data_IF_651748954450
#
_entry.id   IF_651748954450
#
_cell.length_a   1.000
_cell.length_b   1.000
_cell.length_c   1.000
_cell.angle_alpha   90.00
_cell.angle_beta   90.00
_cell.angle_gamma   90.00
#
_symmetry.space_group_name_H-M   'P 1'
#
loop_
_entity.id
_entity.type
_entity.pdbx_description
1 polymer ?
#
# COMPACT_ATOMS: atom_id res chain seq x y z
N UNK A 1 -17.69 -3.72 5.68
CA UNK A 1 -16.23 -3.90 5.27
C UNK A 1 -15.66 -2.65 4.58
N UNK A 2 -15.99 -2.01 3.44
CA UNK A 2 -15.95 -1.01 2.48
C UNK A 2 -15.26 0.32 3.36
N UNK A 3 -16.08 0.80 4.70
CA UNK A 3 -15.53 1.80 5.08
C UNK A 3 -14.70 1.80 5.95
N UNK A 4 -14.35 0.33 6.35
CA UNK A 4 -12.85 -0.03 7.37
C UNK A 4 -12.13 0.02 6.00
N UNK A 5 -11.91 -0.57 5.15
CA UNK A 5 -10.87 -0.45 4.26
C UNK A 5 -10.48 0.86 3.87
N UNK A 6 -11.36 1.86 3.57
CA UNK A 6 -11.12 3.44 3.38
C UNK A 6 -10.14 3.50 4.38
N UNK A 7 -10.85 3.65 5.99
CA UNK A 7 -10.15 4.04 7.11
C UNK A 7 -8.18 3.61 7.23
N UNK A 8 -8.68 2.67 6.87
CA UNK A 8 -7.08 1.67 7.04
C UNK A 8 -5.89 2.28 6.13
N UNK A 9 -6.68 2.71 4.97
CA UNK A 9 -5.98 3.10 3.60
C UNK A 9 -5.11 4.62 3.98
N UNK A 10 -6.33 5.61 4.87
CA UNK A 10 -6.23 6.37 5.09
C UNK A 10 -5.09 6.61 6.20
N UNK A 11 -5.37 5.82 7.92
CA UNK A 11 -4.05 5.61 8.83
C UNK A 11 -2.90 5.32 7.67
N UNK A 12 -3.41 4.66 6.51
CA UNK A 12 -1.78 3.90 5.70
C UNK A 12 -1.39 5.22 5.47
N UNK A 13 -1.63 6.00 4.85
CA UNK A 13 -0.98 6.94 4.18
C UNK A 13 -0.60 8.33 5.65
N UNK A 14 -1.46 8.51 6.65
CA UNK A 14 -0.81 9.33 7.22
C UNK A 14 0.15 9.10 8.30
N UNK A 15 0.53 7.75 8.61
CA UNK A 15 1.16 7.67 9.48
C UNK A 15 2.46 7.45 9.28
N UNK A 16 3.10 6.67 8.15
CA UNK A 16 4.78 6.37 7.17
C UNK A 16 4.51 7.98 6.71
N UNK A 17 3.30 8.76 6.37
CA UNK A 17 4.19 10.00 5.41
C UNK A 17 4.18 10.67 6.49
N UNK A 18 3.77 10.83 7.63
CA UNK A 18 3.92 12.05 8.35
C UNK A 18 5.46 11.87 9.41
N UNK A 19 5.71 10.88 9.21
CA UNK A 19 7.41 10.05 9.56
C UNK A 19 8.09 10.72 9.00
N UNK A 20 8.16 10.59 7.28
CA UNK A 20 8.47 10.61 6.07
C UNK A 20 8.85 12.47 6.08
N UNK A 21 7.70 12.61 6.05
CA UNK A 21 7.61 14.64 6.85
C UNK A 21 8.89 15.22 7.37
N UNK A 22 8.48 14.43 8.37
CA UNK A 22 9.39 15.39 9.39
C UNK A 22 10.72 14.08 8.92
N UNK A 23 11.31 13.69 9.06
CA UNK A 23 12.50 13.36 8.40
C UNK A 23 12.77 14.64 6.84
N UNK A 24 11.90 14.64 6.37
CA UNK A 24 12.32 15.49 5.02
C UNK A 24 12.78 16.90 5.27
N UNK A 25 11.65 17.43 6.53
CA UNK A 25 11.94 18.64 7.23
C UNK A 25 13.61 18.95 8.11
N UNK A 26 13.93 17.92 8.14
CA UNK A 26 15.41 17.99 9.32
C UNK A 26 16.31 17.44 8.24
N UNK A 27 16.27 16.38 6.95
CA UNK A 27 17.10 16.23 6.10
C UNK A 27 17.44 16.52 4.89
N UNK A 28 16.56 17.41 4.54
CA UNK A 28 16.51 17.37 3.15
C UNK A 28 15.67 16.21 2.33
N UNK A 29 15.83 16.71 0.62
CA UNK A 29 15.85 15.89 -0.31
C UNK A 29 16.79 15.00 -0.33
N UNK A 30 17.37 14.47 0.20
CA UNK A 30 18.86 13.27 0.21
C UNK A 30 18.21 11.70 0.32
N UNK A 31 18.03 11.43 -1.08
CA UNK A 31 17.87 10.12 -0.85
C UNK A 31 18.97 9.12 -0.71
N UNK A 32 20.37 9.37 -1.08
CA UNK A 32 21.36 9.02 -0.65
C UNK A 32 21.52 8.53 1.12
N UNK A 33 21.05 9.74 1.98
CA UNK A 33 21.82 9.73 3.44
C UNK A 33 20.50 8.77 3.64
N UNK A 34 18.99 8.56 2.72
CA UNK A 34 17.75 7.96 3.42
C UNK A 34 18.08 6.40 3.64
N UNK A 35 19.02 5.89 2.35
CA UNK A 35 19.37 4.65 2.08
C UNK A 35 20.35 4.40 3.16
N UNK A 36 21.34 5.28 3.17
CA UNK A 36 22.52 4.94 4.54
C UNK A 36 21.76 5.06 5.81
N UNK A 37 20.81 5.59 5.85
CA UNK A 37 20.08 5.33 7.23
C UNK A 37 19.37 4.14 7.63
N UNK A 38 18.86 3.20 6.76
CA UNK A 38 18.40 2.23 6.22
C UNK A 38 19.06 0.98 7.07
N UNK A 39 20.25 1.11 5.86
CA UNK A 39 21.42 0.33 6.23
C UNK A 39 21.61 0.22 7.46
N UNK A 40 22.51 1.28 7.74
CA UNK A 40 23.11 1.86 8.94
C UNK A 40 22.46 0.36 10.28
N UNK A 41 20.97 0.92 10.11
CA UNK A 41 20.01 0.37 10.82
C UNK A 41 19.61 -1.01 11.26
N UNK A 42 20.03 -2.83 11.66
CA UNK A 42 19.03 -3.90 10.99
C UNK A 42 17.89 -3.63 10.92
N UNK A 43 17.42 -3.22 11.73
CA UNK A 43 15.39 -3.06 12.27
C UNK A 43 14.83 -2.38 11.00
N UNK A 44 15.46 -1.52 10.63
CA UNK A 44 15.20 -0.62 9.64
C UNK A 44 15.27 -1.29 8.20
N UNK A 45 16.59 -1.96 8.07
CA UNK A 45 16.60 -2.82 7.16
C UNK A 45 15.72 -4.09 6.74
N UNK A 46 15.48 -4.58 7.86
CA UNK A 46 14.36 -5.72 8.05
C UNK A 46 13.13 -4.75 7.86
N UNK A 47 12.18 -3.72 8.38
CA UNK A 47 10.54 -3.34 8.23
C UNK A 47 11.07 -2.77 6.33
N UNK A 48 11.90 -2.41 5.86
CA UNK A 48 12.23 -1.96 4.17
C UNK A 48 12.16 -3.24 3.57
N UNK A 49 12.95 -4.49 3.48
CA UNK A 49 12.48 -5.23 3.41
C UNK A 49 12.23 -6.28 3.35
N UNK A 50 10.61 -6.54 4.36
CA UNK A 50 9.58 -7.06 4.58
C UNK A 50 8.56 -6.18 3.99
N UNK A 51 8.74 -4.44 3.47
CA UNK A 51 7.95 -3.72 2.93
C UNK A 51 7.86 -3.98 1.39
N UNK A 52 9.12 -4.65 0.90
CA UNK A 52 9.08 -4.42 -0.04
C UNK A 52 8.99 -6.06 -0.62
N UNK A 53 8.94 -7.39 0.01
CA UNK A 53 8.50 -8.70 -0.66
C UNK A 53 6.73 -8.24 0.17
N UNK A 54 6.41 -7.83 0.68
CA UNK A 54 4.82 -7.57 0.79
C UNK A 54 4.40 -6.66 -0.38
N UNK A 55 4.99 -5.67 -0.91
CA UNK A 55 3.97 -4.82 -1.99
C UNK A 55 4.20 -6.15 -3.14
N UNK A 56 5.23 -6.46 -3.66
CA UNK A 56 5.63 -7.63 -4.31
C UNK A 56 4.54 -9.00 -4.42
N UNK A 57 4.00 -9.29 -3.04
CA UNK A 57 3.35 -10.31 -2.72
C UNK A 57 1.78 -9.81 -3.16
N UNK A 58 1.33 -8.43 -2.68
CA UNK A 58 0.67 -7.66 -2.79
C UNK A 58 -0.14 -7.30 -4.60
N UNK A 59 1.10 -6.91 -5.37
CA UNK A 59 0.99 -7.15 -6.96
C UNK A 59 0.99 -8.34 -7.59
N UNK A 60 0.93 -9.56 -6.95
CA UNK A 60 1.29 -10.82 -7.82
C UNK A 60 -0.58 -10.66 -7.56
N UNK A 61 -0.94 -10.80 -6.00
CA UNK A 61 -2.38 -11.13 -5.57
C UNK A 61 -3.38 -10.30 -6.32
N UNK A 62 -3.01 -8.78 -6.61
CA UNK A 62 -3.98 -7.79 -7.27
C UNK A 62 -4.21 -8.54 -8.87
N UNK A 63 -2.74 -8.80 -9.29
CA UNK A 63 -3.04 -9.49 -10.54
C UNK A 63 -3.82 -11.05 -10.77
N UNK A 64 -4.20 -11.44 -9.71
CA UNK A 64 -4.02 -13.12 -9.62
C UNK A 64 -5.64 -12.92 -9.56
N UNK A 65 -6.13 -12.18 -8.12
CA UNK A 65 -7.62 -12.14 -8.07
C UNK A 65 -7.81 -11.16 -8.68
N UNK A 66 -7.69 -10.21 -9.03
CA UNK A 66 -8.41 -8.83 -9.66
C UNK A 66 -9.01 -8.95 -11.35
N UNK A 67 -7.97 -10.21 -11.50
CA UNK A 67 -8.26 -10.97 -12.88
C UNK A 67 -9.32 -11.73 -13.39
N UNK A 68 -9.36 -12.57 -12.42
CA UNK A 68 -10.61 -13.76 -12.16
C UNK A 68 -11.72 -12.96 -11.61
N UNK A 69 -11.62 -11.82 -10.88
CA UNK A 69 -12.76 -11.24 -10.70
C UNK A 69 -13.24 -10.53 -11.54
N UNK A 70 -12.89 -9.89 -12.63
CA UNK A 70 -12.55 -9.04 -13.97
C UNK A 70 -12.83 -7.47 -13.34
N UNK A 71 -12.48 -7.48 -12.02
CA UNK A 71 -12.22 -6.50 -11.65
C UNK A 71 -11.59 -4.97 -12.46
N UNK A 72 -12.19 -4.04 -12.81
CA UNK A 72 -11.34 -3.09 -14.05
C UNK A 72 -10.52 -2.30 -13.05
N UNK A 73 -9.58 -1.43 -13.70
CA UNK A 73 -8.47 -0.36 -13.23
C UNK A 73 -7.55 -1.23 -12.08
N UNK A 74 -6.95 -2.32 -12.01
CA UNK A 74 -6.07 -3.11 -11.13
C UNK A 74 -4.70 -2.01 -11.20
N UNK A 75 -4.36 -1.28 -12.27
CA UNK A 75 -3.16 -0.47 -12.16
C UNK A 75 -2.91 0.33 -10.82
N UNK A 76 -4.48 1.26 -10.68
CA UNK A 76 -4.76 1.98 -9.63
C UNK A 76 -3.97 1.12 -8.37
N UNK A 77 -4.66 -0.32 -7.59
CA UNK A 77 -3.54 -0.39 -6.54
C UNK A 77 -2.26 -0.73 -6.49
N UNK A 78 -1.79 -0.88 -7.64
CA UNK A 78 -0.53 -1.56 -8.18
C UNK A 78 0.33 -0.50 -7.59
N UNK A 79 -0.04 0.63 -8.36
CA UNK A 79 0.73 1.99 -8.26
C UNK A 79 0.87 2.43 -6.66
N UNK A 80 -0.47 2.48 -6.18
CA UNK A 80 -0.58 3.46 -5.04
C UNK A 80 0.28 2.22 -4.14
N UNK A 81 0.21 0.69 -4.29
CA UNK A 81 1.48 -0.07 -3.67
C UNK A 81 2.99 0.43 -3.53
N UNK A 82 3.39 0.91 -4.56
CA UNK A 82 4.62 1.65 -5.36
C UNK A 82 5.34 2.86 -4.81
N UNK A 83 4.11 3.49 -4.54
CA UNK A 83 3.92 5.07 -4.02
C UNK A 83 3.77 4.93 -2.83
N UNK A 84 2.62 4.29 -2.49
CA UNK A 84 2.46 4.35 -0.95
C UNK A 84 2.76 3.48 0.37
N UNK A 85 3.41 2.21 -0.73
CA UNK A 85 3.73 1.18 0.14
C UNK A 85 2.44 -0.27 0.42
N UNK A 86 2.93 -0.75 1.08
CA UNK A 86 1.22 -2.03 0.93
C UNK A 86 0.30 -1.89 1.87
N UNK A 87 0.74 -0.81 2.62
CA UNK A 87 -0.37 -0.04 4.26
C UNK A 87 -1.49 0.70 2.76
N UNK A 88 -0.94 1.19 1.84
CA UNK A 88 -2.11 1.88 0.96
C UNK A 88 -2.72 0.53 -0.46
N UNK A 89 -1.58 0.06 -0.57
CA UNK A 89 -1.87 -0.84 -2.11
C UNK A 89 -3.14 -1.77 -1.71
N UNK A 90 -3.49 -2.58 -0.60
CA UNK A 90 -3.96 -3.49 -0.18
C UNK A 90 -5.15 -3.07 0.40
N UNK A 91 -5.16 -2.38 1.32
CA UNK A 91 -6.92 -1.62 1.58
C UNK A 91 -7.57 -1.11 0.35
N UNK A 92 -6.66 -0.57 -0.37
CA UNK A 92 -7.29 0.30 -1.38
C UNK A 92 -7.99 -1.09 -2.55
N UNK A 93 -7.46 -2.28 -2.86
CA UNK A 93 -7.43 -3.32 -3.83
C UNK A 93 -8.73 -3.98 -2.99
N UNK A 94 -8.79 -4.14 -1.58
CA UNK A 94 -9.86 -4.67 -0.85
C UNK A 94 -10.67 -3.70 -1.54
N UNK A 95 -11.07 -2.34 -1.21
CA UNK A 95 -12.18 -1.54 -1.22
C UNK A 95 -12.73 -1.71 -2.60
N UNK A 96 -12.06 -1.49 -3.61
CA UNK A 96 -11.92 -1.89 -5.23
C UNK A 96 -13.08 -2.82 -5.02
N UNK A 97 -12.31 -4.45 -4.69
CA UNK A 97 -13.24 -5.69 -4.41
C UNK A 97 -14.74 -5.87 -4.31
N UNK A 98 -14.26 -5.26 -3.26
CA UNK A 98 -15.80 -4.65 -2.52
C UNK A 98 -16.76 -3.87 -3.10
N UNK A 99 -16.34 -2.60 -3.62
CA UNK A 99 -17.19 -2.23 -4.76
C UNK A 99 -17.56 -2.77 -6.00
N UNK A 100 -16.90 -3.86 -6.67
CA UNK A 100 -17.02 -4.81 -7.32
C UNK A 100 -18.24 -5.74 -7.56
N UNK A 101 -18.37 -5.82 -6.44
CA UNK A 101 -18.95 -7.41 -5.57
C UNK A 101 -20.82 -6.67 -5.11
N UNK A 102 -20.33 -5.54 -4.58
CA UNK A 102 -21.53 -4.95 -4.34
C UNK A 102 -22.51 -4.13 -5.84
N UNK A 103 -21.87 -3.56 -7.15
CA UNK A 103 -22.23 -3.57 -8.33
C UNK A 103 -22.94 -5.09 -8.62
N UNK A 104 -22.15 -5.97 -8.27
CA UNK A 104 -22.85 -7.64 -9.12
C UNK A 104 -23.78 -7.96 -8.23
N UNK A 105 -24.53 -7.54 -7.37
CA UNK A 105 -25.47 -7.84 -6.17
C UNK A 105 -24.72 -9.18 -5.36
N UNK A 106 -23.42 -9.12 -5.54
CA UNK A 106 -23.17 -10.81 -4.67
C UNK A 106 -22.77 -10.40 -3.14
N UNK A 107 -22.71 -9.43 -2.61
CA UNK A 107 -22.79 -9.01 -1.29
C UNK A 107 -24.67 -9.34 -0.48
N UNK A 108 -24.60 -10.31 -0.19
CA UNK A 108 -25.71 -10.32 0.69
C UNK A 108 -25.61 -9.47 2.09
N UNK A 109 -26.48 -8.90 2.60
CA UNK A 109 -26.53 -7.68 3.20
C UNK A 109 -26.49 -8.90 5.22
#
# INVERSE_FOLDING_TARGET
MRKIYALLTLVGIILPFSQFLLWLTEYGFNVSLFIDQIIENPLATFAWLDVIVTVIVIVVMVMNEGKNDKIKRLWIPIIASFVGGAFVGLPLFLYMKQCHLEKNGLVRN
#
